data_IF_103174735012
#
_entry.id   IF_103174735012
#
_cell.length_a   1.000
_cell.length_b   1.000
_cell.length_c   1.000
_cell.angle_alpha   90.00
_cell.angle_beta   90.00
_cell.angle_gamma   90.00
#
_symmetry.space_group_name_H-M   'P 1'
#
loop_
_entity.id
_entity.type
_entity.pdbx_description
1 polymer ?
#
# COMPACT_ATOMS: atom_id res chain seq x y z
N UNK A 1 -1.19 -38.64 -23.87
CA UNK A 1 -1.24 -37.94 -22.82
C UNK A 1 -0.19 -36.90 -22.90
N UNK A 2 -0.97 -35.42 -22.82
CA UNK A 2 -0.52 -34.21 -22.97
C UNK A 2 -0.09 -33.73 -21.49
N UNK A 3 0.86 -33.69 -21.15
CA UNK A 3 0.98 -33.08 -20.12
C UNK A 3 0.31 -31.36 -19.70
N UNK A 4 0.20 -31.16 -18.70
CA UNK A 4 -0.71 -30.28 -18.09
C UNK A 4 0.54 -29.27 -17.98
N UNK A 5 1.13 -28.04 -18.82
CA UNK A 5 1.86 -27.22 -18.33
C UNK A 5 1.40 -26.37 -17.08
N UNK A 6 1.77 -26.22 -15.56
CA UNK A 6 1.85 -25.33 -14.51
C UNK A 6 1.67 -24.18 -15.26
N UNK A 7 1.00 -23.57 -14.56
CA UNK A 7 0.68 -21.87 -15.08
C UNK A 7 1.73 -21.22 -14.27
N UNK A 8 2.85 -20.50 -15.23
CA UNK A 8 3.56 -19.51 -13.64
C UNK A 8 2.81 -18.66 -12.90
N UNK A 9 2.54 -18.81 -12.04
CA UNK A 9 1.98 -18.52 -10.59
C UNK A 9 3.01 -17.22 -10.39
N UNK A 10 3.09 -16.65 -10.91
CA UNK A 10 4.22 -15.52 -10.67
C UNK A 10 3.61 -14.62 -10.02
N UNK A 11 4.23 -13.33 -8.92
CA UNK A 11 3.85 -12.33 -8.73
C UNK A 11 3.14 -11.63 -9.55
N UNK A 12 1.43 -11.00 -8.93
CA UNK A 12 1.04 -10.44 -10.11
C UNK A 12 2.40 -9.01 -10.83
N UNK A 13 2.00 -8.84 -11.67
CA UNK A 13 3.13 -7.80 -12.41
C UNK A 13 2.25 -6.53 -12.36
N UNK A 14 1.92 -6.17 -10.97
CA UNK A 14 2.25 -5.02 -10.17
C UNK A 14 3.67 -4.68 -9.76
N UNK A 15 4.50 -4.01 -9.92
CA UNK A 15 5.47 -3.70 -9.71
C UNK A 15 5.18 -3.73 -8.31
N UNK A 16 5.68 -4.15 -6.90
CA UNK A 16 6.31 -3.58 -5.91
C UNK A 16 6.59 -1.87 -6.66
N UNK A 17 6.33 -0.93 -6.77
CA UNK A 17 6.75 -0.08 -7.27
C UNK A 17 8.34 0.99 -6.76
N UNK A 18 8.97 -0.41 -7.12
CA UNK A 18 10.24 -0.35 -7.04
C UNK A 18 11.55 -1.72 -7.35
N UNK A 19 10.81 -1.58 -8.65
CA UNK A 19 11.94 -1.90 -9.67
C UNK A 19 12.75 -0.86 -10.09
N UNK A 20 13.52 -0.76 -9.13
CA UNK A 20 14.70 0.68 -9.45
C UNK A 20 14.68 0.44 -11.42
N UNK A 21 14.90 1.05 -11.81
CA UNK A 21 15.35 0.91 -13.65
C UNK A 21 16.87 1.77 -13.08
N UNK A 22 17.21 0.65 -13.36
CA UNK A 22 18.88 0.91 -14.03
C UNK A 22 18.57 1.93 -15.20
N UNK A 23 18.53 3.17 -15.11
CA UNK A 23 18.29 3.59 -16.70
C UNK A 23 19.79 4.75 -16.61
N UNK A 24 20.94 5.17 -16.85
CA UNK A 24 21.72 5.92 -17.25
C UNK A 24 20.71 7.48 -17.32
N UNK A 25 21.09 8.31 -17.01
CA UNK A 25 20.77 9.44 -17.49
C UNK A 25 21.34 10.22 -18.29
N UNK A 26 20.86 10.27 -19.65
CA UNK A 26 21.20 11.02 -20.61
C UNK A 26 20.54 12.14 -20.70
N UNK A 27 21.04 13.10 -20.47
CA UNK A 27 20.80 14.65 -20.16
C UNK A 27 20.09 14.86 -21.62
N UNK A 28 18.63 15.49 -21.23
CA UNK A 28 17.95 16.82 -22.18
C UNK A 28 17.11 17.37 -21.99
N UNK A 29 17.36 18.47 -21.62
CA UNK A 29 16.17 19.44 -20.72
C UNK A 29 15.30 19.81 -21.79
N UNK A 30 13.86 20.23 -21.03
CA UNK A 30 12.58 20.90 -21.79
C UNK A 30 11.41 21.10 -20.15
N UNK A 31 10.99 22.49 -20.58
CA UNK A 31 10.72 23.56 -20.46
C UNK A 31 9.57 23.37 -19.00
N UNK A 32 9.75 24.26 -18.10
CA UNK A 32 8.96 24.01 -17.03
C UNK A 32 7.23 24.60 -16.92
N UNK A 33 6.47 24.27 -16.71
CA UNK A 33 5.05 24.76 -16.64
C UNK A 33 4.92 24.69 -15.45
N UNK A 34 4.34 26.13 -15.21
CA UNK A 34 3.98 26.21 -13.50
C UNK A 34 2.56 26.04 -13.05
N UNK A 35 2.72 24.76 -12.09
CA UNK A 35 2.20 23.92 -11.75
C UNK A 35 1.25 24.63 -10.17
N UNK A 36 -0.17 25.37 -10.79
CA UNK A 36 -0.67 25.82 -9.76
C UNK A 36 -0.84 25.31 -7.90
N UNK A 37 0.38 25.70 -7.36
CA UNK A 37 0.10 25.23 -5.14
C UNK A 37 -1.50 24.71 -5.16
N UNK A 38 -1.68 23.67 -5.14
CA UNK A 38 -2.95 23.21 -4.46
C UNK A 38 -2.87 22.33 -3.62
N UNK A 39 -2.30 21.99 -2.62
CA UNK A 39 -2.77 21.32 -1.47
C UNK A 39 -1.72 21.28 -0.09
N UNK A 40 -1.43 21.86 0.65
CA UNK A 40 -0.63 21.70 2.06
C UNK A 40 -0.91 20.51 3.34
N UNK A 41 -1.08 19.38 2.43
CA UNK A 41 -2.00 18.00 3.44
C UNK A 41 -1.05 17.45 3.79
N UNK A 42 0.55 17.75 4.15
CA UNK A 42 1.27 16.81 4.53
C UNK A 42 1.84 17.43 5.71
N UNK A 43 1.55 16.62 7.37
CA UNK A 43 1.55 17.00 8.93
C UNK A 43 2.42 16.43 9.19
N UNK A 44 3.47 15.25 8.92
CA UNK A 44 4.32 14.90 9.56
C UNK A 44 5.59 14.29 8.58
N UNK A 45 6.76 14.73 9.23
CA UNK A 45 8.11 14.49 9.03
C UNK A 45 9.05 14.15 10.04
N UNK A 46 10.01 13.04 9.74
CA UNK A 46 10.19 11.77 10.77
C UNK A 46 11.60 12.28 11.43
N UNK A 47 11.88 11.85 12.10
CA UNK A 47 13.61 12.33 13.06
C UNK A 47 14.07 10.31 13.11
N UNK A 48 15.75 10.70 12.71
CA UNK A 48 16.88 10.34 11.94
C UNK A 48 17.20 9.03 12.57
N UNK A 49 16.83 8.44 14.21
CA UNK A 49 17.33 6.94 14.48
C UNK A 49 16.30 5.90 13.43
N UNK A 50 15.28 5.91 13.25
CA UNK A 50 14.32 5.17 12.60
C UNK A 50 14.60 4.16 11.32
N UNK A 51 16.17 5.11 10.64
CA UNK A 51 16.22 4.59 9.17
C UNK A 51 16.69 3.01 9.07
N UNK A 52 16.98 2.99 10.07
CA UNK A 52 17.31 1.17 9.81
C UNK A 52 16.52 0.17 9.99
N UNK A 53 15.59 0.26 10.69
CA UNK A 53 14.17 -0.59 10.56
C UNK A 53 13.70 -0.56 9.25
N UNK A 54 13.18 0.31 9.16
CA UNK A 54 12.54 0.68 7.97
C UNK A 54 12.99 0.25 6.47
N UNK A 55 14.69 0.51 6.48
CA UNK A 55 15.20 -0.45 4.83
C UNK A 55 15.13 -1.97 5.46
N UNK A 56 15.47 -2.14 6.65
CA UNK A 56 15.90 -3.57 7.15
C UNK A 56 14.65 -4.33 6.72
N UNK A 57 13.09 -3.47 6.90
CA UNK A 57 11.64 -4.16 6.80
C UNK A 57 11.79 -4.30 4.25
N UNK A 58 12.00 -3.47 3.70
CA UNK A 58 12.50 -3.08 2.63
C UNK A 58 12.98 -4.25 1.59
N UNK A 59 14.36 -4.58 2.46
CA UNK A 59 15.34 -6.01 2.21
C UNK A 59 14.36 -7.52 2.66
N UNK A 60 13.56 -7.38 3.85
CA UNK A 60 12.52 -8.59 4.24
C UNK A 60 11.52 -8.69 3.21
N UNK A 61 10.96 -7.86 2.67
CA UNK A 61 9.40 -7.68 1.42
C UNK A 61 10.04 -8.26 -0.07
N UNK A 62 11.45 -7.55 -0.10
CA UNK A 62 11.82 -7.92 -1.53
C UNK A 62 13.22 -9.42 -1.78
N UNK A 63 13.38 -10.21 -0.32
CA UNK A 63 13.96 -10.85 -0.59
C UNK A 63 13.15 -11.99 -1.27
N UNK A 64 14.16 -12.62 -2.12
CA UNK A 64 13.40 -13.80 -2.58
C UNK A 64 12.12 -13.31 -3.63
N UNK A 65 12.60 -11.78 -4.50
CA UNK A 65 11.51 -11.63 -4.89
C UNK A 65 10.32 -11.32 -4.52
N UNK A 66 10.69 -10.95 -3.66
CA UNK A 66 8.88 -11.53 -2.65
C UNK A 66 8.25 -12.72 -2.45
N UNK A 67 9.02 -13.59 -2.78
CA UNK A 67 8.06 -15.03 -2.85
C UNK A 67 7.87 -15.54 -1.40
N UNK A 68 8.66 -15.18 -0.37
CA UNK A 68 8.98 -15.29 0.93
C UNK A 68 7.82 -14.36 1.78
N UNK A 69 7.18 -13.21 0.95
CA UNK A 69 6.28 -12.11 1.64
C UNK A 69 4.65 -12.85 1.46
N UNK A 70 4.59 -13.03 0.40
CA UNK A 70 2.97 -13.02 -0.13
C UNK A 70 2.40 -14.76 -0.32
N UNK A 71 3.68 -15.64 -0.23
CA UNK A 71 3.13 -17.11 -0.01
C UNK A 71 3.29 -17.48 1.42
N UNK A 72 2.28 -18.32 1.52
CA UNK A 72 1.75 -18.61 3.39
C UNK A 72 2.60 -19.38 3.64
N UNK A 73 3.17 -20.69 2.86
CA UNK A 73 4.33 -21.14 3.16
C UNK A 73 5.68 -20.82 3.55
N UNK A 74 6.13 -20.17 2.31
CA UNK A 74 7.17 -19.48 2.59
C UNK A 74 7.40 -18.43 3.14
N UNK A 75 6.06 -17.84 3.86
CA UNK A 75 6.41 -16.81 4.66
C UNK A 75 6.83 -17.44 6.07
N UNK A 76 5.67 -18.48 6.69
CA UNK A 76 6.24 -19.05 7.92
C UNK A 76 6.88 -19.65 8.17
N UNK A 77 7.84 -20.33 6.84
CA UNK A 77 9.05 -20.79 6.72
C UNK A 77 10.29 -19.70 6.83
N UNK A 78 10.71 -18.68 6.41
CA UNK A 78 11.51 -17.95 5.86
C UNK A 78 11.24 -16.48 6.67
N UNK A 79 10.30 -16.33 6.92
CA UNK A 79 9.64 -14.42 7.03
C UNK A 79 9.44 -14.18 8.38
N UNK A 80 8.24 -14.93 8.91
CA UNK A 80 7.66 -14.91 9.97
C UNK A 80 8.52 -14.73 11.12
N UNK A 81 9.70 -15.39 11.43
CA UNK A 81 10.50 -15.09 12.66
C UNK A 81 12.03 -14.25 12.59
N UNK A 82 11.84 -13.43 11.38
CA UNK A 82 13.02 -12.25 10.98
C UNK A 82 12.11 -11.31 11.20
N UNK A 83 10.86 -10.76 11.14
CA UNK A 83 10.06 -9.91 11.51
C UNK A 83 10.57 -9.15 12.84
N UNK A 84 10.72 -8.06 12.84
CA UNK A 84 11.19 -7.17 13.69
C UNK A 84 10.16 -6.93 14.57
N UNK A 85 10.59 -7.24 16.28
CA UNK A 85 9.46 -7.31 17.35
C UNK A 85 8.42 -5.88 17.60
N UNK A 86 8.66 -5.11 17.06
CA UNK A 86 7.94 -3.82 16.95
C UNK A 86 6.90 -3.82 15.83
N UNK A 87 6.82 -5.21 15.25
CA UNK A 87 5.91 -5.18 14.26
C UNK A 87 4.36 -6.61 15.19
N UNK A 88 3.60 -6.28 15.31
CA UNK A 88 2.58 -7.53 15.75
C UNK A 88 2.00 -8.02 14.75
N UNK A 89 2.56 -9.43 14.03
CA UNK A 89 1.80 -9.66 12.84
C UNK A 89 0.06 -9.78 13.40
N UNK A 90 -1.08 -9.51 13.05
CA UNK A 90 -2.48 -10.25 13.13
C UNK A 90 -3.04 -11.21 12.36
N UNK A 91 -2.53 -11.09 11.37
CA UNK A 91 -2.92 -12.03 9.94
C UNK A 91 -2.28 -12.16 8.88
N UNK A 92 -1.33 -13.62 8.81
CA UNK A 92 -0.63 -14.07 7.95
C UNK A 92 -0.70 -13.37 6.24
N UNK A 93 0.18 -13.91 5.37
CA UNK A 93 -0.66 -13.57 4.46
C UNK A 93 -1.64 -14.67 3.53
N UNK A 94 -2.46 -13.86 2.92
CA UNK A 94 -3.80 -14.75 2.72
C UNK A 94 -3.40 -15.55 1.46
N UNK A 95 -4.31 -16.95 1.31
CA UNK A 95 -3.90 -17.61 -0.02
C UNK A 95 -3.75 -16.59 -1.35
N UNK A 96 -3.12 -17.04 -2.89
CA UNK A 96 -3.21 -16.53 -4.10
C UNK A 96 -4.52 -16.20 -4.36
N UNK A 97 -5.88 -16.75 -4.14
CA UNK A 97 -6.69 -16.38 -4.47
C UNK A 97 -7.44 -15.90 -3.89
N UNK A 98 -7.40 -15.45 -2.43
CA UNK A 98 -8.27 -14.35 -1.45
C UNK A 98 -7.06 -13.24 -1.45
N UNK A 99 -5.86 -12.99 -2.08
CA UNK A 99 -5.12 -11.73 -1.92
C UNK A 99 -5.65 -10.44 -2.47
N UNK A 100 -5.35 -9.72 -1.47
CA UNK A 100 -5.46 -8.11 -1.72
C UNK A 100 -4.84 -7.15 -0.92
N UNK A 101 -4.94 -6.16 -1.31
CA UNK A 101 -4.02 -5.13 -1.15
C UNK A 101 -4.49 -4.17 0.49
N UNK A 102 -3.20 -3.02 0.84
CA UNK A 102 -3.91 -2.45 1.69
C UNK A 102 -5.33 -0.90 1.61
N UNK A 103 -5.42 -0.88 0.25
CA UNK A 103 -6.63 -0.39 0.29
C UNK A 103 -8.04 -0.93 0.27
N UNK A 104 -7.95 -2.30 -0.32
CA UNK A 104 -9.24 -2.76 -0.07
C UNK A 104 -9.48 -3.22 1.72
N UNK A 105 -8.06 -3.50 2.19
CA UNK A 105 -8.49 -3.65 3.80
C UNK A 105 -9.00 -2.42 4.07
N UNK A 106 -8.75 -1.34 4.20
CA UNK A 106 -8.90 0.20 4.77
C UNK A 106 -10.49 0.25 4.25
N UNK A 107 -10.60 0.14 3.41
CA UNK A 107 -12.42 -0.09 2.80
C UNK A 107 -13.41 -1.11 3.21
N UNK A 108 -12.86 -1.71 4.05
CA UNK A 108 -13.84 -2.78 4.62
C UNK A 108 -13.48 -3.97 3.41
N UNK A 109 -13.58 -4.12 2.81
CA UNK A 109 -13.62 -5.18 1.30
C UNK A 109 -13.07 -6.60 1.58
N UNK A 110 -11.91 -6.32 2.43
CA UNK A 110 -11.35 -7.56 2.63
C UNK A 110 -12.07 -8.87 2.48
N UNK A 111 -13.51 -9.31 3.24
CA UNK A 111 -13.98 -10.56 2.51
C UNK A 111 -14.78 -9.99 1.54
N UNK A 112 -15.17 -9.11 0.56
CA UNK A 112 -15.73 -9.51 -0.47
C UNK A 112 -14.94 -10.22 -1.81
N UNK A 113 -15.17 -11.45 -1.65
CA UNK A 113 -14.66 -12.19 -2.42
C UNK A 113 -14.82 -12.07 -4.05
N UNK A 114 -16.60 -11.32 -4.33
CA UNK A 114 -16.39 -11.02 -5.38
C UNK A 114 -15.37 -10.03 -6.09
N UNK A 115 -15.61 -8.73 -4.79
CA UNK A 115 -14.71 -7.87 -5.70
C UNK A 115 -13.17 -7.97 -5.81
N UNK A 116 -12.69 -8.88 -5.11
CA UNK A 116 -10.91 -9.19 -4.62
C UNK A 116 -10.98 -9.95 -6.25
N UNK A 117 -11.78 -10.91 -6.54
CA UNK A 117 -12.20 -11.63 -8.02
C UNK A 117 -11.50 -10.77 -8.52
N UNK A 118 -12.98 -9.47 -9.11
CA UNK A 118 -12.91 -8.74 -10.47
C UNK A 118 -11.85 -7.62 -10.58
N UNK A 119 -11.13 -7.15 -9.14
CA UNK A 119 -10.13 -6.37 -9.33
C UNK A 119 -9.01 -6.80 -9.01
N UNK A 120 -8.71 -8.23 -9.37
CA UNK A 120 -7.09 -9.57 -9.05
C UNK A 120 -7.16 -8.82 -8.01
N UNK A 121 -7.23 -8.61 -6.82
CA UNK A 121 -6.57 -8.43 -5.08
C UNK A 121 -5.92 -6.87 -5.33
N UNK A 122 -6.56 -5.86 -6.13
CA UNK A 122 -6.36 -4.51 -6.05
C UNK A 122 -6.77 -3.66 -6.61
N UNK A 123 -6.87 -2.66 -5.46
CA UNK A 123 -7.20 -1.54 -5.86
C UNK A 123 -6.14 -0.32 -5.86
N UNK A 124 -6.44 0.18 -7.14
CA UNK A 124 -5.09 0.82 -7.21
C UNK A 124 -4.58 2.40 -6.46
N UNK A 125 -3.92 3.03 -6.45
CA UNK A 125 -3.73 4.52 -5.88
C UNK A 125 -4.62 6.07 -6.78
N UNK A 126 -4.16 5.18 -8.28
CA UNK A 126 -5.17 6.22 -9.18
C UNK A 126 -6.87 6.79 -9.09
N UNK A 127 -7.64 5.12 -7.98
CA UNK A 127 -8.49 5.26 -7.93
C UNK A 127 -8.73 5.64 -6.41
N UNK A 128 -8.21 6.07 -5.40
CA UNK A 128 -8.05 6.57 -4.48
C UNK A 128 -7.78 7.66 -4.90
N UNK A 129 -7.11 8.18 -5.69
CA UNK A 129 -6.43 9.64 -5.77
C UNK A 129 -7.54 10.32 -6.44
N UNK A 130 -8.37 10.27 -7.05
CA UNK A 130 -9.51 9.97 -8.32
C UNK A 130 -10.41 10.31 -6.85
N UNK A 131 -10.69 9.71 -5.89
CA UNK A 131 -11.83 10.01 -5.16
C UNK A 131 -11.35 11.04 -4.50
N UNK A 132 -10.22 11.30 -3.44
CA UNK A 132 -9.68 12.46 -3.40
C UNK A 132 -9.26 13.89 -3.83
N UNK A 133 -9.31 13.92 -4.92
CA UNK A 133 -9.20 14.86 -6.23
C UNK A 133 -10.78 15.58 -6.24
N UNK A 134 -11.75 14.35 -6.61
CA UNK A 134 -13.35 14.89 -6.36
C UNK A 134 -13.75 15.19 -5.23
N UNK A 135 -13.37 14.86 -4.38
CA UNK A 135 -13.40 15.76 -2.08
C UNK A 135 -14.94 14.74 -1.81
N UNK A 136 -14.52 13.39 -2.57
CA UNK A 136 -15.42 12.43 -2.25
C UNK A 136 -14.92 11.52 -1.05
N UNK A 137 -13.49 11.43 -0.95
CA UNK A 137 -12.84 11.12 0.26
C UNK A 137 -12.77 12.31 0.84
N UNK A 138 -12.59 12.67 2.33
CA UNK A 138 -12.55 14.09 3.01
C UNK A 138 -11.13 14.20 4.13
N UNK A 139 -9.97 14.85 3.73
CA UNK A 139 -8.68 15.20 4.23
C UNK A 139 -9.21 15.84 5.82
N UNK A 140 -8.72 15.36 6.98
CA UNK A 140 -9.10 15.47 8.13
C UNK A 140 -7.62 16.32 8.74
N UNK A 141 -7.69 17.01 10.14
CA UNK A 141 -6.52 17.39 10.52
C UNK A 141 -6.50 16.84 11.94
N UNK A 142 -7.54 16.12 12.16
CA UNK A 142 -8.12 15.71 13.46
C UNK A 142 -8.75 14.35 13.63
N UNK A 143 -7.46 13.10 13.17
CA UNK A 143 -7.82 11.70 12.55
C UNK A 143 -8.31 10.98 13.74
N UNK A 144 -9.43 10.50 13.96
CA UNK A 144 -9.98 9.39 14.91
C UNK A 144 -9.93 7.85 14.67
N UNK A 145 -10.04 7.13 15.55
CA UNK A 145 -9.97 5.79 15.29
C UNK A 145 -10.93 5.61 14.64
N UNK A 146 -10.33 4.38 13.76
CA UNK A 146 -10.91 4.29 12.03
C UNK A 146 -10.60 4.87 11.05
N UNK A 147 -10.39 5.98 11.14
CA UNK A 147 -9.93 6.94 10.23
C UNK A 147 -8.69 6.35 9.49
N UNK A 148 -8.58 6.62 8.20
CA UNK A 148 -7.32 6.22 7.13
C UNK A 148 -6.51 7.27 7.26
N UNK A 149 -4.96 6.71 7.63
CA UNK A 149 -3.54 7.14 7.27
C UNK A 149 -3.29 6.92 5.64
N UNK A 150 -2.74 7.63 5.11
CA UNK A 150 -2.42 7.61 3.53
C UNK A 150 -0.71 7.98 3.88
N UNK A 151 0.27 7.27 3.30
CA UNK A 151 1.61 7.41 3.22
C UNK A 151 1.79 7.63 1.21
N UNK A 152 3.17 8.70 1.41
CA UNK A 152 2.98 9.22 0.21
C UNK A 152 5.17 9.00 -0.08
N UNK A 153 5.23 8.85 -0.84
CA UNK A 153 6.77 9.57 -1.11
C UNK A 153 6.69 10.53 -1.96
N UNK A 154 7.32 11.62 -1.45
CA UNK A 154 6.86 12.94 -1.98
C UNK A 154 8.81 13.05 -2.81
N UNK A 155 9.76 12.29 -2.57
CA UNK A 155 10.53 12.26 -3.20
C UNK A 155 10.72 11.93 -4.47
N UNK A 156 10.27 10.39 -4.70
CA UNK A 156 10.30 9.65 -5.82
C UNK A 156 8.88 9.80 -6.86
N UNK A 157 7.96 9.50 -5.91
CA UNK A 157 6.44 9.44 -6.47
C UNK A 157 5.46 10.35 -5.80
N UNK A 158 5.32 12.26 -6.62
CA UNK A 158 5.34 13.04 -5.43
C UNK A 158 3.67 12.85 -5.94
N UNK A 159 3.05 12.28 -7.23
CA UNK A 159 1.67 12.34 -6.94
C UNK A 159 0.86 10.83 -6.84
N UNK A 160 1.22 10.00 -6.16
CA UNK A 160 1.31 8.31 -5.87
C UNK A 160 1.00 8.22 -4.37
N UNK A 161 -0.17 7.39 -4.10
CA UNK A 161 0.09 7.22 -2.91
C UNK A 161 0.54 5.91 -2.47
N UNK A 162 1.30 5.70 -1.89
CA UNK A 162 2.02 4.47 -1.48
C UNK A 162 2.02 2.80 -1.34
N UNK A 163 1.16 4.04 0.30
CA UNK A 163 0.20 3.09 1.30
C UNK A 163 -1.17 3.46 1.70
N UNK A 164 -1.52 2.81 2.45
CA UNK A 164 -2.34 3.18 3.24
C UNK A 164 -2.83 1.88 4.48
N UNK A 165 -3.60 2.68 5.89
CA UNK A 165 -3.64 2.07 6.93
C UNK A 165 -4.84 2.81 7.42
N UNK A 166 -5.47 1.64 8.86
CA UNK A 166 -6.57 2.34 9.54
C UNK A 166 -5.60 2.63 10.69
N UNK A 167 -6.15 3.93 11.42
CA UNK A 167 -5.70 4.39 12.26
C UNK A 167 -6.55 3.76 13.65
N UNK A 168 -5.80 2.88 14.70
CA UNK A 168 -6.03 2.50 15.48
C UNK A 168 -6.14 3.37 17.21
N UNK A 169 -5.22 4.37 17.25
CA UNK A 169 -4.91 5.33 18.48
C UNK A 169 -3.99 5.98 18.01
N UNK A 170 -3.30 7.06 18.64
CA UNK A 170 -2.76 8.30 18.28
C UNK A 170 -1.21 7.67 17.84
N UNK A 171 -1.16 6.46 17.91
CA UNK A 171 0.56 6.55 17.25
C UNK A 171 0.60 5.24 16.81
N UNK A 172 -0.49 4.40 16.56
CA UNK A 172 -0.73 2.83 15.97
C UNK A 172 -1.55 3.00 15.11
N UNK A 173 -1.64 2.09 14.08
CA UNK A 173 -2.25 1.64 13.03
C UNK A 173 -2.35 0.36 12.96
N UNK A 174 -3.21 0.27 11.72
CA UNK A 174 -3.49 -1.45 11.57
C UNK A 174 -3.63 -1.43 10.07
N UNK A 175 -2.15 -2.35 9.32
CA UNK A 175 -2.31 -1.83 7.85
C UNK A 175 -1.87 -3.24 6.93
N UNK A 176 -2.15 -3.30 5.57
CA UNK A 176 -2.13 -4.91 5.05
C UNK A 176 -0.90 -4.68 3.72
N UNK A 177 0.05 -4.96 4.05
CA UNK A 177 1.57 -4.98 3.13
C UNK A 177 1.28 -5.02 2.05
N UNK A 178 0.45 -4.69 0.75
CA UNK A 178 0.41 -5.17 -0.30
C UNK A 178 -0.42 -6.84 0.21
N UNK A 179 0.20 -8.12 -1.05
CA UNK A 179 0.11 -9.48 -0.86
C UNK A 179 -0.03 -9.87 0.45
N UNK A 180 0.98 -8.91 1.52
CA UNK A 180 1.83 -9.37 2.57
C UNK A 180 0.59 -9.44 3.74
N UNK A 181 1.36 -10.18 4.85
CA UNK A 181 0.62 -10.52 6.17
C UNK A 181 0.20 -8.51 6.55
N UNK A 182 -1.33 -8.96 7.47
CA UNK A 182 -1.56 -7.75 8.08
C UNK A 182 -0.94 -7.54 9.17
N UNK A 183 -0.55 -5.98 9.83
CA UNK A 183 0.02 -5.91 10.71
C UNK A 183 -0.75 -4.74 11.47
N UNK A 184 -0.09 -4.86 13.00
CA UNK A 184 -0.20 -3.68 14.20
C UNK A 184 1.01 -2.83 14.13
N UNK A 185 1.13 -1.64 13.93
CA UNK A 185 2.41 -1.29 14.21
C UNK A 185 2.70 0.14 14.64
N UNK A 186 3.42 0.70 15.14
CA UNK A 186 3.55 2.40 14.73
C UNK A 186 3.76 2.48 13.23
N UNK A 187 3.24 4.79 13.25
CA UNK A 187 2.86 5.00 12.27
C UNK A 187 4.04 4.98 11.29
N UNK A 188 5.12 5.01 11.93
CA UNK A 188 6.13 4.48 10.22
C UNK A 188 7.19 3.56 10.89
N UNK A 189 6.80 2.71 11.58
CA UNK A 189 7.22 1.45 11.66
C UNK A 189 6.75 0.92 10.61
N UNK A 190 7.38 0.83 9.12
CA UNK A 190 6.91 1.11 7.72
C UNK A 190 8.51 0.86 6.72
N UNK A 191 8.10 0.08 5.85
CA UNK A 191 9.12 0.09 5.03
C UNK A 191 9.52 1.48 4.19
N UNK A 192 10.64 1.71 4.34
CA UNK A 192 10.89 2.78 3.49
C UNK A 192 10.50 3.69 2.43
N UNK A 193 10.12 2.56 1.36
CA UNK A 193 9.48 2.52 -0.04
C UNK A 193 8.58 3.45 0.16
N UNK A 194 7.95 3.15 1.88
CA UNK A 194 6.15 3.65 1.61
C UNK A 194 6.71 5.13 1.96
N UNK A 195 7.73 5.80 2.03
CA UNK A 195 7.81 7.22 1.90
C UNK A 195 7.78 7.57 3.45
N UNK A 196 7.87 9.10 3.54
CA UNK A 196 8.06 9.56 4.64
C UNK A 196 6.94 10.99 5.17
N UNK A 197 6.37 10.61 4.57
CA UNK A 197 4.80 11.85 4.45
C UNK A 197 3.95 10.98 4.60
N UNK A 198 2.83 11.19 5.70
CA UNK A 198 1.43 11.03 5.74
C UNK A 198 0.38 12.26 5.50
N UNK A 199 -0.69 12.03 4.91
CA UNK A 199 -1.79 12.63 5.06
C UNK A 199 -3.36 11.39 5.94
N UNK A 200 -4.11 12.35 6.10
CA UNK A 200 -5.79 11.83 7.04
C UNK A 200 -6.37 12.06 6.31
N UNK A 201 -7.59 10.89 6.57
CA UNK A 201 -8.58 10.91 5.94
C UNK A 201 -9.82 10.33 6.40
N UNK A 202 -11.23 10.96 6.57
CA UNK A 202 -12.09 10.25 7.05
C UNK A 202 -12.41 8.89 6.16
N UNK A 203 -13.03 8.32 7.34
CA UNK A 203 -13.11 6.91 7.21
C UNK A 203 -14.50 6.67 6.35
N UNK A 204 -14.93 5.59 5.25
CA UNK A 204 -16.37 5.37 4.70
C UNK A 204 -16.37 4.33 5.19
N UNK A 205 -18.27 4.15 5.36
CA UNK A 205 -18.68 2.60 5.54
C UNK A 205 -18.11 2.00 4.36
N UNK A 206 -18.41 0.54 4.60
CA UNK A 206 -17.83 -0.23 3.38
C UNK A 206 -18.63 -0.36 2.57
N UNK A 207 -20.54 -0.30 2.34
CA UNK A 207 -21.10 0.04 1.58
C UNK A 207 -21.20 1.27 1.19
N UNK A 208 -20.71 2.30 1.63
CA UNK A 208 -20.39 3.47 0.26
C UNK A 208 -19.10 3.52 0.08
N UNK A 209 -17.79 2.23 0.27
CA UNK A 209 -16.45 2.25 -0.31
C UNK A 209 -16.98 1.69 -1.89
N UNK A 210 -17.77 0.16 -1.15
CA UNK A 210 -18.74 -0.79 -2.56
C UNK A 210 -18.91 0.20 -3.88
N UNK A 211 -20.27 0.91 -3.48
CA UNK A 211 -20.60 1.71 -4.15
C UNK A 211 -19.89 2.36 -4.76
N UNK A 212 -18.94 3.12 -4.22
CA UNK A 212 -17.64 3.91 -5.06
C UNK A 212 -16.76 3.38 -5.83
N UNK A 213 -16.08 2.07 -5.43
CA UNK A 213 -15.78 1.31 -6.37
C UNK A 213 -16.64 0.71 -7.59
N UNK A 214 -18.01 0.36 -7.45
CA UNK A 214 -18.73 0.02 -8.81
C UNK A 214 -18.90 1.58 -9.58
N UNK A 215 -18.73 2.29 -8.86
CA UNK A 215 -18.75 3.79 -9.97
C UNK A 215 -17.88 4.21 -10.57
N UNK A 216 -16.50 4.34 -9.83
CA UNK A 216 -15.17 4.78 -10.13
C UNK A 216 -14.55 3.63 -10.97
N UNK A 217 -14.70 2.28 -10.82
CA UNK A 217 -13.98 1.32 -11.43
C UNK A 217 -13.29 1.41 -12.46
N UNK A 218 -13.90 2.30 -13.84
CA UNK A 218 -12.92 2.72 -14.63
C UNK A 218 -11.68 3.25 -14.51
N UNK A 219 -11.46 3.59 -13.51
CA UNK A 219 -10.14 4.28 -13.04
C UNK A 219 -9.21 4.00 -11.69
N UNK A 220 -9.54 2.22 -12.16
CA UNK A 220 -8.81 1.52 -10.84
C UNK A 220 -7.65 0.85 -12.04
N UNK A 221 -6.75 1.67 -12.27
CA UNK A 221 -5.58 1.25 -13.19
C UNK A 221 -3.93 1.06 -12.69
N UNK A 222 -3.36 0.69 -13.32
CA UNK A 222 -2.25 0.47 -12.52
C UNK A 222 -1.39 1.70 -13.61
#
# INVERSE_FOLDING_TARGET
>A
RRKARAGKNSFPPTPFLFARPSVQFGARSAPSVPFKKGSDFVKQTHPMPMINLRKKLDEIIHKDNGNNWWKPCLFKKHTQKIIPKELKILEPPPSSNENYNCFIHILGLSHDSNLIKDCSGFIYSALFQKLLDDKILTCTDNPQKGDYIIYHDLKNYPKIITHAGIIENKDTIISKWAWGPLFRHKIFDVPESYGNNVSYVKSISKERAKELYKKYKKFNKK
#
